data_IF_822902473894
#
_entry.id   IF_822902473894
#
_cell.length_a   1.000
_cell.length_b   1.000
_cell.length_c   1.000
_cell.angle_alpha   90.00
_cell.angle_beta   90.00
_cell.angle_gamma   90.00
#
_symmetry.space_group_name_H-M   'P 1'
#
loop_
_entity.id
_entity.type
_entity.pdbx_description
1 polymer ?
#
# COMPACT_ATOMS: atom_id res chain seq x y z
N UNK A 1 16.30 -28.83 -3.45
CA UNK A 1 15.58 -27.69 -4.19
C UNK A 1 14.55 -27.73 -3.50
N UNK A 2 14.59 -25.96 -2.63
CA UNK A 2 13.51 -25.38 -2.16
C UNK A 2 11.84 -25.11 -2.70
N UNK A 3 11.05 -26.10 -3.25
CA UNK A 3 10.25 -25.55 -4.04
C UNK A 3 9.53 -24.59 -3.36
N UNK A 4 9.26 -23.17 -3.66
CA UNK A 4 8.28 -22.37 -3.06
C UNK A 4 6.92 -23.23 -3.05
N UNK A 5 5.75 -22.80 -1.62
CA UNK A 5 4.66 -23.89 -1.74
C UNK A 5 3.81 -23.38 -2.53
N UNK A 6 3.51 -24.45 -3.44
CA UNK A 6 2.51 -23.88 -4.61
C UNK A 6 1.36 -23.44 -4.23
N UNK A 7 0.80 -22.42 -4.84
CA UNK A 7 -0.68 -21.51 -4.68
C UNK A 7 -1.77 -22.93 -4.66
N UNK A 8 -2.80 -22.75 -4.00
CA UNK A 8 -4.02 -23.21 -3.96
C UNK A 8 -4.84 -23.33 -4.81
N UNK A 9 -5.71 -24.27 -5.20
CA UNK A 9 -6.10 -24.15 -6.33
C UNK A 9 -7.47 -22.87 -6.55
N UNK A 10 -7.40 -22.56 -8.12
CA UNK A 10 -8.22 -20.95 -8.31
C UNK A 10 -9.62 -20.77 -7.45
N UNK A 11 -10.78 -22.03 -7.51
CA UNK A 11 -11.71 -22.40 -6.45
C UNK A 11 -11.43 -21.42 -5.46
N UNK A 12 -10.70 -21.39 -4.95
CA UNK A 12 -10.47 -21.02 -3.59
C UNK A 12 -9.51 -19.56 -3.17
N UNK A 13 -9.46 -19.29 -4.70
CA UNK A 13 -8.35 -18.31 -4.51
C UNK A 13 -8.86 -16.62 -4.90
N UNK A 14 -10.34 -16.41 -5.63
CA UNK A 14 -11.20 -15.26 -6.12
C UNK A 14 -12.87 -15.45 -5.34
N UNK A 15 -12.87 -14.44 -6.02
CA UNK A 15 -14.97 -14.26 -6.08
C UNK A 15 -14.90 -14.44 -7.82
N UNK A 16 -15.91 -15.09 -8.37
CA UNK A 16 -15.59 -15.32 -9.55
C UNK A 16 -17.12 -14.19 -9.84
N UNK A 17 -16.60 -12.74 -10.14
CA UNK A 17 -16.72 -11.58 -10.51
C UNK A 17 -17.46 -11.58 -11.95
N UNK A 18 -17.10 -12.46 -12.47
CA UNK A 18 -17.06 -13.18 -14.32
C UNK A 18 -18.39 -14.02 -13.95
N UNK A 19 -18.77 -14.71 -13.43
CA UNK A 19 -20.08 -15.13 -13.37
C UNK A 19 -20.81 -14.24 -12.30
N UNK A 20 -20.61 -13.36 -11.81
CA UNK A 20 -21.84 -13.05 -11.01
C UNK A 20 -22.25 -11.55 -12.10
N UNK A 21 -21.45 -11.05 -12.90
CA UNK A 21 -21.79 -10.04 -13.75
C UNK A 21 -22.42 -10.79 -15.04
N UNK A 22 -22.06 -12.08 -15.35
CA UNK A 22 -23.13 -12.85 -16.15
C UNK A 22 -24.23 -13.28 -16.13
N UNK A 23 -24.65 -13.13 -14.46
CA UNK A 23 -25.90 -13.45 -13.94
C UNK A 23 -26.64 -12.24 -14.07
N UNK A 24 -26.09 -11.17 -13.58
CA UNK A 24 -26.41 -9.92 -13.44
C UNK A 24 -27.13 -9.19 -14.38
N UNK A 25 -26.08 -9.26 -15.84
CA UNK A 25 -26.13 -8.67 -17.02
C UNK A 25 -26.23 -10.09 -18.20
N UNK A 26 -27.19 -11.06 -18.23
CA UNK A 26 -26.88 -12.07 -19.69
C UNK A 26 -27.01 -11.99 -20.59
N UNK A 27 -27.05 -10.37 -21.01
CA UNK A 27 -27.16 -9.63 -22.33
C UNK A 27 -26.06 -9.35 -22.93
N UNK A 28 -24.78 -9.51 -21.86
CA UNK A 28 -23.43 -9.03 -22.37
C UNK A 28 -22.97 -10.30 -22.63
N UNK A 29 -23.88 -11.37 -22.62
CA UNK A 29 -22.82 -12.78 -22.91
C UNK A 29 -21.57 -13.29 -22.18
N UNK A 30 -21.05 -14.64 -22.72
CA UNK A 30 -19.78 -15.01 -21.43
C UNK A 30 -18.39 -14.24 -22.45
N UNK A 31 -18.46 -13.77 -23.53
CA UNK A 31 -17.52 -13.45 -24.38
C UNK A 31 -17.84 -12.04 -24.73
N UNK A 32 -16.72 -11.44 -24.48
CA UNK A 32 -16.50 -9.38 -24.64
C UNK A 32 -15.56 -9.10 -25.38
N UNK A 33 -15.75 -9.17 -26.99
CA UNK A 33 -14.97 -8.62 -28.00
C UNK A 33 -14.18 -6.94 -27.72
N UNK A 34 -13.01 -6.64 -27.61
CA UNK A 34 -12.99 -5.04 -28.00
C UNK A 34 -12.68 -4.76 -29.25
N UNK A 35 -13.19 -3.57 -28.86
CA UNK A 35 -12.64 -3.15 -30.66
C UNK A 35 -11.71 -3.29 -31.36
N UNK A 36 -10.63 -4.08 -30.73
CA UNK A 36 -9.39 -3.96 -31.27
C UNK A 36 -9.83 -5.64 -31.43
N UNK A 37 -10.29 -6.70 -31.69
CA UNK A 37 -10.56 -7.59 -31.79
C UNK A 37 -10.49 -9.10 -30.87
N UNK A 38 -9.70 -8.57 -29.77
CA UNK A 38 -9.60 -9.56 -28.52
C UNK A 38 -11.09 -10.14 -28.16
N UNK A 39 -11.38 -11.19 -27.91
CA UNK A 39 -12.19 -11.64 -27.35
C UNK A 39 -11.78 -11.99 -25.99
N UNK A 40 -12.60 -11.95 -24.77
CA UNK A 40 -11.99 -12.66 -23.41
C UNK A 40 -13.47 -12.56 -22.96
N UNK A 41 -13.13 -14.15 -22.20
CA UNK A 41 -14.59 -15.06 -21.63
C UNK A 41 -14.74 -14.35 -20.14
N UNK A 42 -16.24 -13.45 -20.24
CA UNK A 42 -16.25 -12.92 -18.99
C UNK A 42 -16.19 -13.92 -17.25
N UNK A 43 -16.71 -15.19 -17.96
CA UNK A 43 -17.07 -16.68 -16.89
C UNK A 43 -15.69 -16.86 -16.30
N UNK A 44 -14.20 -16.78 -16.94
CA UNK A 44 -13.26 -16.93 -15.96
C UNK A 44 -12.47 -15.54 -15.30
N UNK A 45 -13.66 -14.75 -15.31
CA UNK A 45 -12.66 -13.29 -14.34
C UNK A 45 -12.76 -13.64 -13.36
N UNK A 46 -11.32 -14.24 -12.04
CA UNK A 46 -11.76 -14.00 -10.70
C UNK A 46 -10.97 -12.86 -10.22
N UNK A 47 -11.11 -12.37 -9.18
CA UNK A 47 -11.10 -11.41 -8.47
C UNK A 47 -10.40 -11.68 -7.08
N UNK A 48 -8.42 -12.23 -7.47
CA UNK A 48 -8.05 -13.32 -5.77
C UNK A 48 -8.25 -12.41 -5.17
N UNK A 49 -8.86 -13.09 -4.13
CA UNK A 49 -9.13 -12.44 -2.95
C UNK A 49 -7.89 -11.66 -1.63
N UNK A 50 -6.70 -12.26 -1.60
CA UNK A 50 -5.74 -11.33 -1.50
C UNK A 50 -5.34 -10.28 -2.13
N UNK A 51 -5.71 -10.22 -3.42
CA UNK A 51 -5.90 -8.77 -4.16
C UNK A 51 -6.29 -7.43 -3.62
N UNK A 52 -7.91 -8.22 -3.43
CA UNK A 52 -8.68 -7.33 -2.50
C UNK A 52 -8.34 -6.63 -1.10
N UNK A 53 -7.68 -7.62 -0.17
CA UNK A 53 -6.88 -7.44 0.83
C UNK A 53 -5.95 -6.76 1.17
N UNK A 54 -4.88 -6.62 0.11
CA UNK A 54 -4.00 -5.86 -0.56
C UNK A 54 -4.61 -4.49 -0.97
N UNK A 55 -5.42 -4.23 -1.29
CA UNK A 55 -6.17 -3.05 -2.25
C UNK A 55 -6.93 -2.06 -0.59
N UNK A 56 -7.41 -3.32 -0.25
CA UNK A 56 -8.36 -2.64 1.39
C UNK A 56 -6.95 -2.18 2.09
N UNK A 57 -5.98 -2.53 2.47
CA UNK A 57 -4.63 -2.41 2.95
C UNK A 57 -4.00 -0.80 2.47
N UNK A 58 -4.10 -0.70 0.97
CA UNK A 58 -3.26 0.23 0.53
C UNK A 58 -4.14 0.94 0.70
N UNK A 59 -5.45 1.25 0.86
CA UNK A 59 -6.88 2.10 0.89
C UNK A 59 -6.84 2.85 2.66
N UNK A 60 -6.50 1.78 3.32
CA UNK A 60 -6.05 2.33 4.92
C UNK A 60 -5.44 3.33 4.99
N UNK A 61 -3.91 2.82 4.24
CA UNK A 61 -2.94 3.38 4.59
C UNK A 61 -3.11 4.75 4.12
N UNK A 62 -3.82 4.80 3.29
CA UNK A 62 -3.49 6.22 2.17
C UNK A 62 -4.55 6.99 3.14
N UNK A 63 -5.69 6.50 3.40
CA UNK A 63 -6.57 7.38 4.12
C UNK A 63 -6.04 7.63 5.48
N UNK A 64 -5.43 6.74 6.63
CA UNK A 64 -4.62 7.38 7.87
C UNK A 64 -3.85 8.36 7.58
N UNK A 65 -2.98 8.15 6.63
CA UNK A 65 -1.65 9.01 5.88
C UNK A 65 -1.82 10.23 5.82
N UNK A 66 -3.49 10.81 5.05
CA UNK A 66 -3.89 11.93 4.63
C UNK A 66 -4.77 12.62 5.97
N UNK A 67 -5.28 11.86 6.55
CA UNK A 67 -6.37 12.29 7.63
C UNK A 67 -4.66 12.91 8.76
N UNK A 68 -3.53 12.09 9.03
CA UNK A 68 -2.21 12.53 9.73
C UNK A 68 -1.74 13.63 8.64
N UNK A 69 -1.61 13.62 7.71
CA UNK A 69 -0.97 14.61 7.13
C UNK A 69 -2.15 15.89 7.06
N UNK A 70 -3.36 16.23 7.00
CA UNK A 70 -4.16 17.39 7.41
C UNK A 70 -4.09 17.82 8.41
N UNK A 71 -3.82 16.85 9.75
CA UNK A 71 -3.73 17.07 11.10
C UNK A 71 -2.41 18.11 11.40
N UNK A 72 -1.42 18.02 10.28
CA UNK A 72 -0.31 18.84 10.23
C UNK A 72 -0.31 20.07 9.50
N UNK A 73 -1.51 20.22 8.92
CA UNK A 73 -1.80 21.43 8.19
C UNK A 73 -1.37 21.14 6.87
N UNK A 74 -1.08 19.71 5.90
CA UNK A 74 -1.24 19.68 4.30
C UNK A 74 -2.21 18.83 3.93
N UNK A 75 -2.11 19.34 2.97
CA UNK A 75 -3.70 18.62 1.79
C UNK A 75 -3.45 17.26 1.53
N UNK A 76 -4.41 16.71 2.04
CA UNK A 76 -4.83 15.03 1.70
C UNK A 76 -4.55 14.32 0.56
N UNK A 77 -4.49 15.32 -0.56
CA UNK A 77 -4.86 14.94 -2.16
C UNK A 77 -2.65 14.12 -2.31
N UNK A 78 -1.86 15.48 -1.81
CA UNK A 78 -0.53 14.74 -1.81
C UNK A 78 -0.59 13.53 -1.65
N UNK A 79 -1.18 12.59 -1.04
CA UNK A 79 -0.68 11.26 -1.11
C UNK A 79 -0.72 10.68 -1.82
N UNK A 80 -1.41 10.97 -2.64
CA UNK A 80 -1.51 10.39 -3.90
C UNK A 80 -0.60 10.77 -5.04
N UNK A 81 -0.30 12.02 -4.93
CA UNK A 81 0.76 12.82 -5.56
C UNK A 81 2.44 11.71 -5.10
N UNK A 82 2.08 11.41 -4.31
CA UNK A 82 3.63 10.88 -3.19
C UNK A 82 3.47 9.35 -4.06
N UNK A 83 2.09 8.61 -3.85
CA UNK A 83 1.87 7.14 -3.83
C UNK A 83 1.84 6.79 -5.36
N UNK A 84 2.12 7.63 -6.56
CA UNK A 84 1.99 7.63 -7.65
C UNK A 84 3.45 7.13 -8.20
N UNK A 85 4.62 8.36 -7.49
CA UNK A 85 5.96 8.20 -7.77
C UNK A 85 6.56 6.33 -6.78
N UNK A 86 5.98 6.37 -6.09
CA UNK A 86 6.21 5.18 -4.77
C UNK A 86 5.83 3.78 -5.55
N UNK A 87 4.55 3.77 -6.40
CA UNK A 87 4.28 2.58 -7.01
C UNK A 87 5.08 2.11 -7.95
N UNK A 88 5.00 3.36 -9.15
CA UNK A 88 5.82 3.55 -10.28
C UNK A 88 7.28 2.73 -9.90
N UNK A 89 8.23 3.66 -9.53
CA UNK A 89 9.31 2.90 -9.07
C UNK A 89 9.59 1.89 -7.79
N UNK A 90 8.62 1.52 -7.06
CA UNK A 90 8.11 0.15 -6.97
C UNK A 90 8.36 -1.14 -7.41
N UNK A 91 6.87 -0.93 -8.47
CA UNK A 91 7.42 -1.83 -9.58
C UNK A 91 8.66 -1.98 -10.18
N UNK A 92 9.15 -1.37 -10.32
CA UNK A 92 10.55 -0.91 -11.45
C UNK A 92 11.76 -1.89 -10.64
N UNK A 93 11.73 -1.25 -9.43
CA UNK A 93 12.60 -2.20 -8.68
C UNK A 93 12.44 -3.10 -8.19
N UNK A 94 11.66 -3.69 -8.14
CA UNK A 94 11.12 -5.02 -8.06
C UNK A 94 11.53 -5.84 -9.09
N UNK A 95 11.43 -5.18 -10.52
CA UNK A 95 11.10 -5.74 -11.57
C UNK A 95 13.25 -5.87 -11.85
N UNK A 96 13.45 -5.14 -11.41
CA UNK A 96 15.44 -4.89 -11.51
C UNK A 96 15.89 -5.89 -10.50
N UNK A 97 15.73 -5.40 -9.48
CA UNK A 97 16.01 -6.40 -8.43
C UNK A 97 15.97 -8.08 -8.46
N UNK A 98 15.17 -8.44 -9.34
CA UNK A 98 14.61 -9.26 -9.46
C UNK A 98 15.73 -10.24 -10.78
N UNK A 99 15.54 -9.44 -11.68
CA UNK A 99 16.47 -9.73 -12.95
C UNK A 99 17.81 -10.11 -12.42
N UNK A 100 18.16 -9.06 -11.46
CA UNK A 100 19.66 -8.79 -11.17
C UNK A 100 20.08 -10.19 -10.01
N UNK A 101 19.05 -10.27 -9.51
CA UNK A 101 19.39 -11.86 -8.15
C UNK A 101 19.59 -12.78 -9.10
N UNK A 102 18.42 -13.21 -10.72
CA UNK A 102 18.43 -14.55 -11.26
C UNK A 102 19.42 -13.94 -12.52
N UNK A 103 20.61 -13.45 -12.37
CA UNK A 103 20.58 -13.34 -14.34
C UNK A 103 21.05 -14.30 -15.01
N UNK A 104 21.31 -15.58 -14.47
CA UNK A 104 20.96 -16.31 -15.45
C UNK A 104 19.91 -16.98 -16.15
N UNK A 105 18.59 -16.51 -15.62
CA UNK A 105 17.41 -16.56 -16.33
C UNK A 105 17.46 -16.01 -17.11
N UNK A 106 18.35 -14.45 -17.34
CA UNK A 106 17.92 -13.53 -18.39
C UNK A 106 18.68 -13.10 -19.33
N UNK A 107 19.93 -13.26 -18.79
CA UNK A 107 20.93 -13.31 -19.83
C UNK A 107 21.59 -14.42 -20.10
N UNK A 108 21.38 -15.57 -20.08
CA UNK A 108 21.69 -16.54 -21.06
C UNK A 108 21.29 -16.70 -22.40
N UNK A 109 21.67 -18.09 -23.12
CA UNK A 109 22.13 -17.95 -24.65
C UNK A 109 20.24 -17.85 -25.47
N UNK A 110 19.57 -17.57 -24.52
CA UNK A 110 18.23 -16.86 -24.84
C UNK A 110 17.78 -16.00 -24.32
N UNK A 111 18.75 -14.60 -24.26
CA UNK A 111 18.42 -13.82 -24.01
C UNK A 111 17.08 -12.78 -25.12
N UNK A 112 15.78 -12.41 -23.86
CA UNK A 112 14.50 -11.99 -24.41
C UNK A 112 14.77 -10.81 -23.57
N UNK A 113 14.58 -9.57 -24.14
CA UNK A 113 14.45 -8.22 -23.49
C UNK A 113 12.96 -7.94 -23.18
N UNK A 114 11.92 -8.80 -24.08
CA UNK A 114 10.60 -8.70 -23.52
C UNK A 114 10.43 -9.55 -22.08
N UNK A 115 11.40 -10.35 -22.13
CA UNK A 115 10.43 -10.93 -20.95
C UNK A 115 11.48 -10.13 -19.54
N UNK A 116 12.77 -9.44 -20.12
CA UNK A 116 13.04 -8.66 -18.79
C UNK A 116 11.95 -7.27 -18.49
N UNK A 117 11.05 -7.18 -19.26
CA UNK A 117 10.14 -5.84 -18.51
C UNK A 117 8.83 -6.51 -18.06
N UNK A 118 8.85 -8.13 -19.00
CA UNK A 118 7.51 -9.11 -18.24
C UNK A 118 7.09 -8.88 -17.12
N UNK A 119 6.74 -7.53 -16.28
CA UNK A 119 6.25 -7.98 -14.48
C UNK A 119 5.33 -9.59 -14.27
N UNK A 120 4.08 -8.81 -15.42
CA UNK A 120 2.48 -9.77 -15.56
C UNK A 120 3.07 -11.69 -15.55
N UNK A 121 4.96 -12.00 -16.13
CA UNK A 121 4.62 -13.18 -15.79
C UNK A 121 5.22 -13.44 -14.90
N UNK A 122 5.46 -13.06 -13.50
CA UNK A 122 5.67 -13.20 -12.41
C UNK A 122 7.29 -12.74 -12.16
N UNK A 123 8.05 -12.99 -11.25
CA UNK A 123 9.04 -12.66 -11.00
C UNK A 123 9.27 -11.45 -10.49
N UNK A 124 9.06 -10.98 -9.26
CA UNK A 124 9.14 -9.80 -8.53
C UNK A 124 9.82 -9.85 -7.21
N UNK A 125 10.74 -8.65 -6.97
CA UNK A 125 11.85 -9.11 -5.56
C UNK A 125 11.22 -7.78 -5.02
N UNK A 126 10.81 -8.19 -3.64
CA UNK A 126 9.93 -7.14 -2.42
C UNK A 126 11.01 -6.72 -2.06
N UNK A 127 12.14 -7.02 -2.03
CA UNK A 127 13.33 -5.79 -1.58
C UNK A 127 13.78 -4.86 -2.47
N UNK A 128 13.84 -4.83 -3.49
CA UNK A 128 13.76 -4.44 -4.82
C UNK A 128 12.62 -3.28 -5.06
N UNK A 129 11.18 -3.75 -4.57
CA UNK A 129 10.17 -2.78 -4.43
C UNK A 129 9.98 -1.82 -3.41
N UNK A 130 10.90 -2.17 -2.21
CA UNK A 130 11.14 -1.52 -0.86
C UNK A 130 12.00 -0.52 -1.20
N UNK A 131 12.80 -0.71 -1.58
CA UNK A 131 14.13 0.39 -1.85
C UNK A 131 13.84 1.43 -3.00
N UNK A 132 12.96 0.79 -3.69
CA UNK A 132 12.84 1.65 -5.04
C UNK A 132 11.47 2.13 -4.72
N UNK A 133 10.59 2.00 -3.62
CA UNK A 133 9.60 2.52 -3.42
C UNK A 133 9.51 3.63 -2.64
N UNK A 134 11.03 3.63 -1.52
CA UNK A 134 11.08 4.43 -0.54
C UNK A 134 11.67 5.40 -1.31
N UNK A 135 12.37 5.52 -2.41
CA UNK A 135 12.97 6.58 -3.37
C UNK A 135 12.02 7.21 -4.36
N UNK A 136 11.26 6.30 -4.34
CA UNK A 136 10.11 6.88 -5.18
C UNK A 136 9.42 7.94 -3.86
N UNK A 137 9.21 7.47 -3.15
CA UNK A 137 8.40 8.28 -1.51
C UNK A 137 9.29 9.38 -1.53
N UNK A 138 10.86 9.53 -1.46
CA UNK A 138 11.56 10.78 -1.60
C UNK A 138 11.45 11.72 -2.71
N UNK A 139 11.46 11.49 -3.67
CA UNK A 139 11.30 11.50 -5.09
C UNK A 139 9.72 12.65 -5.03
N UNK A 140 9.02 11.81 -4.31
CA UNK A 140 7.85 12.19 -4.68
C UNK A 140 7.91 13.80 -3.86
N UNK A 141 7.87 13.49 -2.09
CA UNK A 141 7.70 14.59 -1.42
C UNK A 141 8.60 15.58 -1.91
N UNK A 142 9.96 15.66 -2.69
CA UNK A 142 10.62 16.25 -3.31
C UNK A 142 10.26 17.06 -4.85
N UNK A 143 9.25 16.45 -5.33
CA UNK A 143 8.23 17.28 -6.02
C UNK A 143 7.53 18.14 -5.45
N UNK A 144 6.36 17.45 -4.19
CA UNK A 144 5.60 18.11 -3.63
C UNK A 144 6.06 19.24 -3.36
N UNK A 145 7.73 19.55 -2.48
CA UNK A 145 7.95 20.25 -1.81
C UNK A 145 8.06 19.63 -0.13
N UNK A 146 7.18 18.76 -0.38
CA UNK A 146 6.66 17.84 1.13
C UNK A 146 8.27 17.57 2.11
N UNK A 147 8.23 18.00 3.36
CA UNK A 147 9.74 16.97 4.42
C UNK A 147 9.40 15.31 3.72
N UNK A 148 10.14 14.93 3.59
CA UNK A 148 10.26 13.36 3.73
C UNK A 148 10.20 12.81 5.13
N UNK A 149 10.47 13.47 5.93
CA UNK A 149 10.09 12.92 7.26
C UNK A 149 8.96 12.97 8.01
N UNK A 150 8.33 14.01 7.85
CA UNK A 150 6.71 14.22 7.53
C UNK A 150 5.78 13.64 6.94
N UNK A 151 6.08 12.82 5.79
CA UNK A 151 5.54 11.81 5.26
C UNK A 151 5.54 10.17 6.04
N UNK A 152 6.89 10.32 5.89
CA UNK A 152 6.81 8.88 6.50
C UNK A 152 6.54 8.47 7.82
N UNK A 153 6.52 9.39 8.48
CA UNK A 153 5.78 9.49 9.86
C UNK A 153 4.57 9.29 9.99
N UNK A 154 4.00 9.95 8.52
CA UNK A 154 2.12 10.33 8.16
C UNK A 154 1.98 8.64 8.29
N UNK A 155 2.88 8.10 7.49
CA UNK A 155 3.15 6.97 7.12
C UNK A 155 2.87 5.74 7.78
N UNK A 156 3.88 5.50 8.87
CA UNK A 156 4.72 4.66 9.53
C UNK A 156 2.96 3.82 10.03
N UNK A 157 1.85 4.25 10.72
CA UNK A 157 1.38 3.40 11.37
C UNK A 157 0.04 2.78 10.26
N UNK A 158 0.20 3.40 8.88
CA UNK A 158 -0.46 3.26 7.71
C UNK A 158 0.18 1.85 7.34
N UNK A 159 1.46 2.04 7.38
CA UNK A 159 1.94 0.89 6.81
C UNK A 159 1.44 -1.00 7.85
N UNK A 160 1.51 -0.87 9.33
CA UNK A 160 1.33 -1.63 9.70
C UNK A 160 0.08 -2.18 9.80
N UNK A 161 -1.22 -1.12 9.54
CA UNK A 161 -2.62 -1.58 9.19
C UNK A 161 -2.65 -2.53 7.82
N UNK A 162 -2.23 -2.01 6.64
CA UNK A 162 -1.95 -2.34 4.99
C UNK A 162 -1.25 -4.12 5.64
N UNK A 163 -0.29 -4.37 6.28
CA UNK A 163 0.46 -5.36 6.57
C UNK A 163 -0.79 -6.06 6.88
N UNK A 164 -1.62 -5.82 8.23
CA UNK A 164 -2.85 -6.63 8.72
C UNK A 164 -3.53 -6.82 7.63
N UNK A 165 -4.07 -6.17 6.65
CA UNK A 165 -4.93 -6.22 5.88
C UNK A 165 -4.25 -7.30 4.90
N UNK A 166 -3.03 -7.26 4.48
CA UNK A 166 -2.76 -8.32 3.46
C UNK A 166 -2.38 -9.57 4.45
N UNK A 167 -2.26 -10.18 5.95
CA UNK A 167 -2.68 -11.09 6.32
C UNK A 167 -4.13 -11.49 6.19
N UNK A 168 -5.10 -11.09 5.86
CA UNK A 168 -6.20 -11.59 5.88
C UNK A 168 -6.55 -12.12 4.50
N UNK A 169 -5.31 -12.00 3.45
CA UNK A 169 -5.55 -12.77 2.01
C UNK A 169 -4.93 -13.90 2.26
N UNK A 170 -3.99 -14.01 3.56
CA UNK A 170 -3.35 -15.59 4.08
C UNK A 170 -4.01 -16.13 4.94
N UNK A 171 -4.83 -15.44 5.51
CA UNK A 171 -6.28 -16.63 6.03
C UNK A 171 -6.99 -16.66 5.09
N UNK A 172 -7.30 -16.14 3.92
CA UNK A 172 -8.17 -16.97 3.17
C UNK A 172 -7.57 -17.82 2.15
N UNK A 173 -6.46 -17.32 1.84
CA UNK A 173 -5.75 -18.73 1.38
C UNK A 173 -5.26 -19.58 1.91
N UNK A 174 -5.60 -20.19 3.29
CA UNK A 174 -4.96 -20.91 3.86
C UNK A 174 -3.46 -21.03 3.40
N UNK A 175 -2.76 -20.51 3.45
CA UNK A 175 -1.08 -20.06 2.88
C UNK A 175 -0.41 -19.39 4.85
N UNK A 176 1.04 -19.50 4.49
CA UNK A 176 1.58 -18.77 5.48
C UNK A 176 1.60 -19.07 6.98
N UNK A 177 0.79 -20.27 7.66
CA UNK A 177 0.78 -20.89 8.62
C UNK A 177 2.08 -21.54 9.34
N UNK A 178 2.05 -21.43 10.91
CA UNK A 178 3.12 -21.83 11.50
C UNK A 178 3.23 -23.46 11.74
N UNK A 179 4.26 -23.69 12.40
CA UNK A 179 4.36 -25.34 12.89
C UNK A 179 2.97 -26.06 13.55
N UNK A 180 2.84 -27.13 13.41
CA UNK A 180 2.07 -27.45 13.97
C UNK A 180 2.09 -27.19 15.95
N UNK A 181 0.53 -27.23 16.29
CA UNK A 181 0.18 -26.95 17.66
C UNK A 181 -0.99 -27.68 17.90
N UNK A 182 -0.52 -28.17 19.71
CA UNK A 182 -1.46 -28.92 20.38
C UNK A 182 -2.78 -27.69 21.35
N UNK A 183 -2.24 -26.18 20.61
CA UNK A 183 -3.40 -25.07 21.66
C UNK A 183 -4.47 -25.35 21.08
N UNK A 184 -5.66 -24.37 21.67
CA UNK A 184 -6.57 -24.75 21.92
C UNK A 184 -7.28 -23.50 20.24
N UNK A 185 -6.34 -22.89 20.37
CA UNK A 185 -7.10 -21.53 18.69
C UNK A 185 -6.40 -22.15 17.81
N UNK A 186 -5.68 -23.26 17.98
CA UNK A 186 -5.08 -23.87 16.58
C UNK A 186 -6.00 -23.94 15.27
N UNK A 187 -4.90 -23.48 14.20
CA UNK A 187 -5.74 -23.54 12.16
C UNK A 187 -6.04 -24.92 12.37
N UNK A 188 -6.85 -25.44 11.74
CA UNK A 188 -6.98 -26.62 10.92
C UNK A 188 -6.66 -26.11 9.79
N UNK A 189 -5.89 -26.99 9.00
CA UNK A 189 -5.72 -26.82 7.66
C UNK A 189 -6.04 -27.96 6.72
N UNK A 190 -6.97 -27.98 5.67
CA UNK A 190 -6.82 -29.04 5.33
C UNK A 190 -6.19 -29.75 4.22
N UNK A 191 -5.77 -31.28 4.43
CA UNK A 191 -4.79 -32.09 4.02
C UNK A 191 -4.47 -32.05 2.41
N UNK A 192 -5.92 -31.90 1.63
CA UNK A 192 -5.78 -31.17 0.21
C UNK A 192 -5.06 -30.02 -0.20
N UNK A 193 -4.59 -29.13 1.13
CA UNK A 193 -4.61 -28.00 0.99
C UNK A 193 -2.87 -28.42 0.70
N UNK A 194 -2.07 -27.75 -1.32
CA UNK A 194 -0.64 -28.08 -1.20
C UNK A 194 0.41 -27.30 -0.39
N UNK A 195 -0.20 -26.52 0.14
CA UNK A 195 0.44 -25.82 1.81
C UNK A 195 0.86 -26.83 2.52
N UNK A 196 -0.06 -28.01 2.77
CA UNK A 196 0.20 -29.16 4.22
C UNK A 196 1.43 -29.79 4.09
N UNK A 197 2.34 -30.03 4.97
CA UNK A 197 3.79 -30.89 5.35
C UNK A 197 3.17 -32.08 5.10
N UNK A 198 3.54 -32.39 3.73
CA UNK A 198 3.66 -34.06 4.02
C UNK A 198 4.37 -34.94 4.98
N UNK A 199 3.29 -35.58 5.46
CA UNK A 199 3.60 -36.95 6.01
C UNK A 199 3.03 -36.63 7.76
N UNK A 200 2.22 -35.51 7.84
CA UNK A 200 1.23 -35.20 8.52
C UNK A 200 -0.09 -35.31 9.40
N UNK A 201 -0.36 -36.29 9.94
CA UNK A 201 -1.90 -36.76 10.04
C UNK A 201 -3.49 -35.36 9.76
N UNK A 202 -3.97 -36.34 8.86
CA UNK A 202 -5.52 -35.35 8.74
C UNK A 202 -5.88 -34.87 10.25
N UNK A 203 -6.46 -33.76 10.15
CA UNK A 203 -6.62 -32.91 11.19
C UNK A 203 -5.71 -32.58 12.34
N UNK A 204 -4.50 -32.30 12.15
CA UNK A 204 -3.37 -32.04 12.62
C UNK A 204 -3.45 -30.08 12.50
N UNK A 205 -3.69 -29.48 13.93
CA UNK A 205 -3.88 -27.74 14.07
C UNK A 205 -2.38 -27.44 14.00
N UNK A 206 -2.33 -26.10 13.30
CA UNK A 206 -0.87 -25.88 13.03
C UNK A 206 -1.62 -23.93 13.73
N UNK A 207 -0.50 -23.59 14.26
CA UNK A 207 -0.34 -21.79 14.50
C UNK A 207 -1.02 -20.67 13.66
N UNK A 208 -1.80 -20.23 14.09
CA UNK A 208 -2.41 -19.55 13.20
C UNK A 208 -1.30 -17.82 13.23
N UNK A 209 -0.41 -18.08 12.53
CA UNK A 209 0.86 -16.99 12.25
C UNK A 209 0.20 -16.08 11.34
N UNK A 210 -0.86 -15.68 11.13
CA UNK A 210 -1.75 -14.99 10.07
C UNK A 210 -2.51 -13.65 11.41
N UNK A 211 -2.79 -14.35 12.49
CA UNK A 211 -4.00 -13.88 13.43
C UNK A 211 -2.72 -13.23 14.56
N UNK A 212 -1.45 -13.69 14.73
CA UNK A 212 -0.46 -12.68 15.23
C UNK A 212 0.34 -11.94 14.97
N UNK A 213 0.45 -12.03 13.33
CA UNK A 213 0.70 -10.97 13.08
C UNK A 213 -0.22 -9.93 12.62
N UNK A 214 -1.53 -9.95 12.53
CA UNK A 214 -2.62 -9.21 12.48
C UNK A 214 -2.55 -8.67 13.98
N UNK A 215 -2.19 -8.67 15.12
CA UNK A 215 -2.41 -8.68 16.43
C UNK A 215 -1.82 -7.74 16.75
N UNK A 216 -0.17 -8.00 16.40
CA UNK A 216 1.46 -7.57 16.50
C UNK A 216 1.18 -6.13 15.17
N UNK A 217 0.35 -6.28 14.32
CA UNK A 217 0.60 -4.80 13.37
C UNK A 217 -0.30 -3.91 14.14
N UNK A 218 -1.64 -4.35 14.42
CA UNK A 218 -2.40 -3.55 15.16
C UNK A 218 -2.04 -2.77 16.19
N UNK A 219 -1.55 -3.83 16.70
CA UNK A 219 -1.04 -3.22 18.69
C UNK A 219 0.43 -2.19 18.23
N UNK A 220 1.14 -2.45 17.02
CA UNK A 220 1.95 -1.81 16.60
C UNK A 220 1.84 -0.42 16.25
N UNK A 221 0.69 0.00 15.06
CA UNK A 221 0.11 0.89 14.71
C UNK A 221 -0.76 1.28 15.91
N UNK A 222 -1.35 0.90 16.98
CA UNK A 222 -1.71 1.92 17.54
C UNK A 222 -0.82 2.63 18.89
N UNK A 223 0.43 1.34 19.12
CA UNK A 223 1.53 2.04 19.65
C UNK A 223 2.04 3.87 19.36
N UNK A 224 2.26 3.68 18.03
CA UNK A 224 2.84 4.98 17.33
C UNK A 224 1.60 5.76 17.42
N UNK A 225 0.51 5.88 17.16
CA UNK A 225 -0.11 6.37 17.13
C UNK A 225 -1.04 6.92 18.74
N UNK A 226 -0.40 6.91 19.51
CA UNK A 226 -0.65 6.21 21.53
C UNK A 226 0.48 7.57 21.48
N UNK A 227 1.69 6.83 20.52
CA UNK A 227 3.43 7.78 21.09
C UNK A 227 2.97 9.13 20.68
N UNK A 228 2.95 8.86 19.49
CA UNK A 228 2.63 10.40 18.74
C UNK A 228 1.62 11.68 19.63
N UNK A 229 0.58 11.52 19.79
CA UNK A 229 -0.43 12.05 20.50
C UNK A 229 0.21 12.35 22.06
N UNK A 230 1.31 11.84 22.10
CA UNK A 230 1.79 12.04 24.10
C UNK A 230 3.03 12.86 23.89
N UNK A 231 3.59 12.49 22.79
CA UNK A 231 5.26 12.98 22.69
C UNK A 231 5.30 13.77 21.27
N UNK A 232 4.80 13.52 20.36
CA UNK A 232 4.86 14.28 18.86
C UNK A 232 5.91 13.84 18.56
N UNK A 233 5.90 12.57 18.25
CA UNK A 233 7.61 11.97 17.41
C UNK A 233 7.18 11.89 16.22
N UNK A 234 7.59 13.27 15.82
CA UNK A 234 8.70 13.89 14.55
C UNK A 234 9.20 13.45 13.93
N UNK A 235 10.13 14.33 12.90
CA UNK A 235 11.08 14.22 12.10
C UNK A 235 11.76 12.77 11.68
N UNK A 236 10.92 12.23 11.45
CA UNK A 236 11.31 10.24 11.05
C UNK A 236 11.30 9.31 12.10
N UNK A 237 10.63 10.06 13.62
CA UNK A 237 10.68 9.28 14.74
C UNK A 237 9.69 7.82 14.66
N UNK A 238 8.90 8.62 14.09
CA UNK A 238 7.64 7.12 14.25
C UNK A 238 8.02 6.46 12.57
N UNK A 239 8.61 6.45 11.42
CA UNK A 239 8.77 5.65 10.84
C UNK A 239 10.19 4.30 11.36
N UNK A 240 11.24 5.37 12.16
CA UNK A 240 12.06 4.58 13.12
C UNK A 240 11.69 3.28 14.03
N UNK A 241 10.54 3.69 14.70
CA UNK A 241 9.64 3.07 15.34
C UNK A 241 8.91 1.98 14.36
N UNK A 242 8.27 2.21 13.47
CA UNK A 242 7.63 1.06 12.23
C UNK A 242 9.08 0.24 12.31
N UNK A 243 10.01 0.69 11.61
CA UNK A 243 11.16 -0.15 11.47
C UNK A 243 11.67 -1.53 12.69
N UNK A 244 11.80 -1.03 13.73
CA UNK A 244 11.69 -1.31 14.82
C UNK A 244 10.73 -2.66 15.29
N UNK A 245 9.51 -2.05 14.91
CA UNK A 245 8.23 -3.08 15.51
C UNK A 245 8.51 -3.81 15.00
N UNK A 246 8.31 -3.51 13.02
CA UNK A 246 8.29 -4.28 12.57
C UNK A 246 9.57 -5.73 12.32
N UNK A 247 10.86 -4.95 12.57
CA UNK A 247 12.08 -5.94 12.88
C UNK A 247 11.71 -6.93 13.84
N UNK A 248 11.30 -6.57 14.97
CA UNK A 248 11.21 -7.13 15.82
C UNK A 248 10.29 -8.38 16.22
N UNK A 249 9.16 -8.14 15.49
CA UNK A 249 8.04 -8.97 14.63
C UNK A 249 8.59 -10.41 13.89
N UNK A 250 9.09 -9.67 13.03
CA UNK A 250 9.57 -10.13 11.68
C UNK A 250 10.67 -11.29 12.36
N UNK A 251 11.64 -10.70 13.39
CA UNK A 251 12.50 -11.97 13.98
C UNK A 251 11.48 -13.22 14.82
N UNK A 252 10.73 -12.61 15.58
CA UNK A 252 9.74 -13.56 16.14
C UNK A 252 8.99 -14.34 15.16
N UNK A 253 8.23 -14.04 13.77
CA UNK A 253 7.44 -15.18 13.60
C UNK A 253 8.08 -16.23 12.57
N UNK A 254 9.01 -15.66 12.06
CA UNK A 254 10.27 -16.22 11.13
C UNK A 254 10.80 -17.34 12.28
N UNK A 255 10.51 -17.91 13.27
CA UNK A 255 11.18 -18.80 14.24
C UNK A 255 9.96 -19.73 14.07
N UNK A 256 8.41 -19.05 14.24
CA UNK A 256 7.80 -20.18 14.46
C UNK A 256 7.23 -20.43 13.14
N UNK A 257 7.48 -19.50 11.50
CA UNK A 257 7.25 -20.40 10.19
C UNK A 257 7.87 -21.68 10.03
N UNK A 258 6.94 -22.74 9.28
CA UNK A 258 7.12 -23.71 8.57
C UNK A 258 7.30 -23.88 6.99
N UNK A 259 7.52 -22.39 6.48
CA UNK A 259 8.55 -22.49 5.49
C UNK A 259 9.76 -22.31 5.04
N UNK A 260 9.92 -23.15 3.94
CA UNK A 260 11.54 -23.02 3.60
C UNK A 260 11.76 -21.85 3.01
N UNK A 261 13.04 -21.50 3.90
CA UNK A 261 13.37 -19.94 3.44
C UNK A 261 15.45 -19.87 3.54
N UNK A 262 15.83 -19.18 2.40
CA UNK A 262 17.32 -19.40 2.49
C UNK A 262 18.23 -19.12 3.82
N UNK A 263 19.12 -19.52 3.74
CA UNK A 263 19.87 -19.55 5.34
C UNK A 263 21.58 -18.75 5.25
N UNK A 264 21.54 -17.85 5.56
CA UNK A 264 23.06 -17.31 5.14
C UNK A 264 23.28 -17.33 6.79
N UNK A 265 24.85 -17.69 6.93
CA UNK A 265 25.66 -17.45 8.56
C UNK A 265 24.63 -18.72 9.18
N UNK A 266 23.73 -19.66 8.67
CA UNK A 266 22.91 -20.31 9.96
C UNK A 266 21.40 -19.78 9.74
N UNK A 267 21.15 -18.46 9.41
CA UNK A 267 19.86 -17.78 10.07
C UNK A 267 19.54 -17.77 8.75
N UNK A 268 17.99 -17.03 8.89
CA UNK A 268 17.46 -17.42 7.25
C UNK A 268 17.61 -15.53 6.72
N UNK A 269 17.46 -15.54 5.62
CA UNK A 269 17.95 -14.25 4.96
C UNK A 269 17.17 -12.90 5.91
N UNK A 270 15.53 -13.39 5.83
CA UNK A 270 14.45 -12.75 6.33
C UNK A 270 14.88 -12.22 7.56
N UNK A 271 15.66 -12.71 8.84
CA UNK A 271 16.28 -12.36 9.83
C UNK A 271 17.19 -11.02 9.72
N UNK A 272 17.76 -11.41 8.88
CA UNK A 272 19.16 -10.72 8.40
C UNK A 272 18.35 -9.35 8.05
N UNK A 273 17.79 -9.00 7.17
CA UNK A 273 17.09 -8.10 6.94
C UNK A 273 16.25 -6.95 8.15
N UNK A 274 15.25 -7.98 9.33
CA UNK A 274 14.72 -7.52 9.58
C UNK A 274 15.91 -6.88 11.31
N UNK A 275 17.18 -7.49 11.31
CA UNK A 275 17.85 -6.91 12.23
C UNK A 275 18.38 -5.45 11.82
N UNK A 276 18.51 -5.74 10.16
CA UNK A 276 19.23 -4.61 9.30
C UNK A 276 17.61 -3.69 9.80
N UNK A 277 16.66 -3.54 9.79
CA UNK A 277 15.44 -3.03 10.14
C UNK A 277 15.44 -2.35 11.68
N UNK A 278 15.80 -3.10 12.46
CA UNK A 278 15.87 -2.76 13.74
C UNK A 278 16.79 -1.74 14.02
N UNK A 279 18.40 -2.26 13.83
CA UNK A 279 19.33 -1.67 13.34
C UNK A 279 19.31 0.31 13.15
N UNK A 280 18.86 0.02 11.68
CA UNK A 280 18.19 1.52 11.18
C UNK A 280 17.65 2.35 11.93
N UNK A 281 16.08 1.73 12.31
CA UNK A 281 15.13 2.63 13.06
C UNK A 281 15.51 3.06 14.30
N UNK A 282 16.24 2.53 15.42
CA UNK A 282 16.99 2.89 16.58
C UNK A 282 18.29 3.90 16.23
N UNK A 283 19.28 4.02 14.97
CA UNK A 283 19.72 5.06 14.29
C UNK A 283 18.85 6.12 14.30
N UNK A 284 18.05 5.77 13.65
CA UNK A 284 17.16 6.62 12.94
C UNK A 284 16.59 8.22 14.46
N UNK A 285 16.15 6.96 15.44
CA UNK A 285 15.41 7.59 16.66
C UNK A 285 16.68 8.10 17.19
N UNK A 286 18.07 7.29 17.64
CA UNK A 286 18.62 8.40 18.59
C UNK A 286 19.55 9.33 18.12
N UNK A 287 19.49 9.35 16.50
CA UNK A 287 20.04 10.69 15.62
C UNK A 287 19.12 11.65 15.31
N UNK A 288 17.75 11.54 15.23
CA UNK A 288 16.51 12.50 15.57
C UNK A 288 16.47 12.90 16.82
N UNK A 289 16.24 12.03 17.72
CA UNK A 289 15.76 13.03 18.81
C UNK A 289 17.22 13.52 19.40
N UNK A 290 18.86 13.40 18.62
CA UNK A 290 19.82 14.46 19.47
C UNK A 290 19.42 15.73 18.59
N UNK A 291 19.39 15.65 17.03
CA UNK A 291 19.52 16.84 16.03
C UNK A 291 17.99 17.81 16.48
N UNK A 292 17.38 17.02 16.81
CA UNK A 292 15.42 17.40 16.76
C UNK A 292 14.57 17.50 18.24
N UNK A 293 15.06 18.29 18.93
CA UNK A 293 14.35 18.51 20.35
C UNK A 293 13.47 19.12 20.04
N UNK A 294 13.17 19.48 19.83
CA UNK A 294 11.71 20.40 19.36
C UNK A 294 10.76 19.94 18.52
N UNK A 295 9.46 20.55 17.99
CA UNK A 295 8.55 19.84 16.92
C UNK A 295 9.57 20.88 15.27
N UNK A 296 8.67 20.16 15.11
CA UNK A 296 9.06 19.95 13.13
C UNK A 296 8.21 21.32 12.92
N UNK A 297 8.67 22.49 12.41
CA UNK A 297 7.94 23.97 12.88
C UNK A 297 7.01 24.20 11.14
N UNK A 298 7.81 23.08 10.15
CA UNK A 298 6.63 23.20 9.19
C UNK A 298 7.07 22.13 8.18
N UNK A 299 5.81 21.81 8.01
CA UNK A 299 6.26 19.89 7.14
C UNK A 299 6.62 20.24 5.94
N UNK A 300 7.11 21.49 5.43
CA UNK A 300 7.34 21.84 3.56
C UNK A 300 8.60 22.12 4.19
N UNK A 301 9.66 21.74 2.89
CA UNK A 301 10.47 22.23 3.23
C UNK A 301 11.00 23.77 2.74
N UNK A 302 12.02 24.20 3.18
CA UNK A 302 12.45 25.56 2.87
C UNK A 302 12.50 25.90 1.72
N UNK A 303 11.29 27.53 1.64
CA UNK A 303 10.85 27.74 0.38
C UNK A 303 9.67 26.92 -0.56
N UNK A 304 9.42 26.31 -0.05
CA UNK A 304 8.63 25.30 -0.81
C UNK A 304 7.04 25.48 -0.62
N UNK A 305 7.05 26.19 0.84
CA UNK A 305 5.37 26.61 1.66
C UNK A 305 4.27 26.61 0.32
N UNK A 306 3.07 26.39 0.37
CA UNK A 306 2.42 26.96 -0.13
C UNK A 306 2.23 28.68 0.09
N UNK A 307 2.39 29.57 -0.96
CA UNK A 307 2.01 30.79 -1.18
C UNK A 307 0.31 30.89 -0.47
N UNK A 308 0.41 31.70 1.12
CA UNK A 308 -0.94 31.63 1.83
C UNK A 308 -1.96 32.76 0.47
N UNK A 309 -2.37 31.96 -0.56
CA UNK A 309 -3.44 32.40 -1.12
C UNK A 309 -4.58 32.78 -0.21
N UNK A 310 -4.31 34.04 0.13
CA UNK A 310 -5.70 34.66 1.00
C UNK A 310 -6.70 34.68 -0.04
N UNK A 311 -7.43 33.81 -0.87
CA UNK A 311 -8.53 34.28 -1.60
C UNK A 311 -9.57 35.50 -1.08
N UNK A 312 -8.98 36.21 -1.68
CA UNK A 312 -9.67 37.86 -1.66
C UNK A 312 -11.00 37.81 -1.67
N UNK A 313 -11.63 37.07 -1.03
CA UNK A 313 -13.11 37.08 -1.38
C UNK A 313 -14.11 38.10 -2.13
N UNK A 314 -13.93 39.29 -2.16
CA UNK A 314 -14.26 40.58 -2.08
C UNK A 314 -14.45 41.02 -3.73
N UNK A 315 -13.78 39.73 -4.38
CA UNK A 315 -13.75 39.59 -6.16
C UNK A 315 -14.69 39.17 -6.69
N UNK A 316 -15.63 38.70 -6.32
CA UNK A 316 -16.70 37.99 -6.60
C UNK A 316 -17.88 38.85 -5.97
N UNK A 317 -17.99 39.93 -4.71
CA UNK A 317 -19.13 40.64 -4.35
C UNK A 317 -19.41 41.71 -5.61
N UNK A 318 -18.53 42.02 -6.37
CA UNK A 318 -19.03 43.31 -7.30
C UNK A 318 -19.67 42.95 -8.66
N UNK A 319 -19.66 41.53 -8.67
CA UNK A 319 -20.38 41.40 -10.62
C UNK A 319 -21.81 41.49 -10.28
N UNK A 320 -22.70 41.00 -8.64
CA UNK A 320 -23.75 40.86 -8.52
C UNK A 320 -24.46 42.35 -8.17
N UNK A 321 -23.94 43.61 -7.89
CA UNK A 321 -24.77 44.58 -7.77
C UNK A 321 -24.57 45.44 -8.88
N UNK A 322 -24.54 45.53 -10.30
CA UNK A 322 -24.52 46.15 -11.73
C UNK A 322 -25.96 45.78 -12.48
N UNK A 323 -26.83 44.87 -11.73
CA UNK A 323 -27.77 45.00 -12.69
C UNK A 323 -29.64 45.16 -12.15
N UNK A 324 -29.49 46.02 -11.80
CA UNK A 324 -30.47 46.51 -10.67
C UNK A 324 -31.40 47.78 -10.76
N UNK A 325 -30.97 48.77 -11.66
CA UNK A 325 -31.52 50.09 -11.87
C UNK A 325 -32.05 50.26 -13.54
N UNK A 326 -33.22 49.46 -13.60
CA UNK A 326 -33.69 50.13 -14.74
C UNK A 326 -35.36 49.93 -14.53
N UNK A 327 -35.85 51.10 -14.27
CA UNK A 327 -37.37 51.17 -13.77
C UNK A 327 -38.33 51.27 -15.30
N UNK A 328 -39.45 50.84 -15.27
CA UNK A 328 -40.23 50.97 -16.81
C UNK A 328 -41.14 52.03 -16.59
N UNK A 329 -40.50 52.75 -17.91
CA UNK A 329 -41.50 53.89 -18.20
C UNK A 329 -42.81 53.53 -19.23
N UNK A 330 -44.09 53.63 -18.81
CA UNK A 330 -44.90 53.70 -19.48
C UNK A 330 -45.49 54.78 -19.84
N UNK A 331 -46.20 55.10 -21.15
CA UNK A 331 -46.49 56.35 -21.87
C UNK A 331 -46.90 56.24 -23.11
N UNK A 332 -48.28 56.28 -22.97
CA UNK A 332 -48.72 56.26 -24.45
C UNK A 332 -48.87 57.09 -25.42
N UNK A 333 -48.93 56.69 -26.91
CA UNK A 333 -49.15 57.77 -28.33
C UNK A 333 -49.97 58.93 -27.76
N UNK A 334 -50.37 59.74 -28.92
CA UNK A 334 -50.52 60.17 -29.95
C UNK A 334 -50.60 61.62 -29.78
N UNK A 335 -50.55 62.07 -31.19
CA UNK A 335 -51.07 63.36 -32.17
C UNK A 335 -50.01 64.44 -32.49
N UNK A 336 -49.98 65.30 -33.33
CA UNK A 336 -50.48 65.10 -35.18
C UNK A 336 -49.50 66.51 -35.36
N UNK A 337 -49.20 66.45 -36.54
CA UNK A 337 -48.92 68.04 -38.18
C UNK A 337 -48.01 69.06 -38.10
N UNK A 338 -47.43 68.44 -39.04
CA UNK A 338 -47.37 69.71 -40.14
C UNK A 338 -45.99 70.45 -39.87
N UNK A 339 -45.11 70.48 -40.63
CA UNK A 339 -45.26 71.03 -42.15
C UNK A 339 -44.76 70.19 -43.50
#
# INVERSE_FOLDING_TARGET
MLQSIPSPSPEWQGVPVGEWLTNLMPFLGNDVTLPWGATFNLANFDIRTYALCILLGILLAAWLTARRLRQRGVDGGLVIDVAVFAVILGIIGARVFHVLTYPDEYLGENFDLYNVIAVWNGGVAIFGALIAGALGIWLGCKYTGLRFTTFVDALAPGMLIAQAAGRLGNYVNHELFGQPTGLPWGLQIEATNPAFPVGLPEGTLFHPTFLYEIIWNLVGAAVILWLDRRRDIQWGKAAGLYLIWYGVGRIVWESIRINPSEVFFGIRVNVWAAIGAVVLGVIIWLVQSRRHPGLEPTPWQPGREPEDDAVDSETYSELDEADTTAEPAVGAGTATTTT
#
